data_IF_812167895033
#
_entry.id   IF_812167895033
#
_cell.length_a   1.000
_cell.length_b   1.000
_cell.length_c   1.000
_cell.angle_alpha   90.00
_cell.angle_beta   90.00
_cell.angle_gamma   90.00
#
_symmetry.space_group_name_H-M   'P 1'
#
loop_
_entity.id
_entity.type
_entity.pdbx_description
1 polymer ?
#
# COMPACT_ATOMS: atom_id res chain seq x y z
N UNK A 1 -19.17 17.57 -27.95
CA UNK A 1 -19.12 16.18 -27.39
C UNK A 1 -19.63 15.99 -26.31
N UNK A 2 -20.14 15.09 -25.67
CA UNK A 2 -20.74 15.27 -24.31
C UNK A 2 -20.02 15.17 -23.42
N UNK A 3 -19.79 15.55 -22.44
CA UNK A 3 -18.98 15.59 -21.32
C UNK A 3 -18.99 13.98 -20.95
N UNK A 4 -17.37 13.58 -20.58
CA UNK A 4 -17.59 11.99 -19.70
C UNK A 4 -17.78 12.42 -18.72
N UNK A 5 -18.67 11.65 -18.48
CA UNK A 5 -19.20 11.39 -16.30
C UNK A 5 -18.83 10.41 -16.03
N UNK A 6 -18.43 9.64 -14.67
CA UNK A 6 -18.71 9.06 -13.78
C UNK A 6 -19.83 8.17 -13.70
N UNK A 7 -20.22 7.42 -13.63
CA UNK A 7 -21.48 6.47 -14.12
C UNK A 7 -22.01 5.67 -13.13
N UNK A 8 -20.98 4.69 -12.48
CA UNK A 8 -20.66 4.21 -11.89
C UNK A 8 -19.85 3.90 -10.44
N UNK A 9 -19.81 3.79 -9.43
CA UNK A 9 -18.68 3.65 -8.21
C UNK A 9 -19.25 1.89 -7.46
N UNK A 10 -18.91 0.87 -7.95
CA UNK A 10 -18.97 -0.17 -7.46
C UNK A 10 -17.92 -0.33 -6.51
N UNK A 11 -17.94 -1.70 -5.25
CA UNK A 11 -17.40 -1.71 -4.21
C UNK A 11 -17.35 -3.62 -4.02
N UNK A 12 -16.38 -3.96 -4.47
CA UNK A 12 -16.94 -5.69 -3.86
C UNK A 12 -15.59 -5.94 -2.69
N UNK A 13 -16.43 -6.66 -2.02
CA UNK A 13 -15.61 -7.26 -0.53
C UNK A 13 -15.41 -8.56 -0.98
N UNK A 14 -14.00 -8.75 -1.22
CA UNK A 14 -13.55 -10.51 -1.34
C UNK A 14 -12.64 -11.11 -0.19
N UNK A 15 -12.69 -12.07 0.39
CA UNK A 15 -12.22 -12.72 1.30
C UNK A 15 -12.05 -14.51 1.21
N UNK A 16 -11.01 -14.50 1.85
CA UNK A 16 -10.62 -16.00 1.77
C UNK A 16 -11.82 -16.48 2.72
N UNK A 17 -11.66 -18.00 2.97
CA UNK A 17 -13.38 -18.96 3.57
C UNK A 17 -13.09 -18.19 5.04
N UNK A 18 -11.96 -18.44 5.16
CA UNK A 18 -11.22 -18.60 6.97
C UNK A 18 -10.28 -17.42 6.85
N UNK A 19 -10.38 -16.54 7.66
CA UNK A 19 -9.43 -14.91 8.16
C UNK A 19 -8.40 -15.75 9.19
N UNK A 20 -6.71 -15.86 9.42
CA UNK A 20 -6.30 -16.36 10.35
C UNK A 20 -5.62 -15.16 10.66
N UNK A 21 -5.22 -14.77 12.05
CA UNK A 21 -4.88 -13.81 12.86
C UNK A 21 -3.47 -13.88 13.16
N UNK A 22 -3.02 -13.52 11.85
CA UNK A 22 -1.55 -13.38 11.24
C UNK A 22 -1.52 -11.90 10.72
N UNK A 23 -0.58 -11.21 10.51
CA UNK A 23 0.51 -10.27 9.85
C UNK A 23 -0.31 -9.95 8.49
N UNK A 24 -1.04 -10.75 8.04
CA UNK A 24 -1.01 -10.74 6.43
C UNK A 24 -2.37 -10.05 6.15
N UNK A 25 -2.36 -9.28 5.60
CA UNK A 25 -3.36 -8.01 4.77
C UNK A 25 -3.57 -8.98 3.31
N UNK A 26 -3.35 -9.71 2.83
CA UNK A 26 -3.68 -10.36 1.47
C UNK A 26 -4.94 -11.33 1.65
N UNK A 27 -5.61 -11.49 2.57
CA UNK A 27 -6.92 -12.29 3.27
C UNK A 27 -7.91 -11.96 2.96
N UNK A 28 -8.04 -10.95 2.49
CA UNK A 28 -9.23 -9.95 2.02
C UNK A 28 -8.78 -8.93 1.29
N UNK A 29 -9.67 -8.30 0.37
CA UNK A 29 -9.90 -7.18 -0.64
C UNK A 29 -10.97 -6.69 -0.75
N UNK A 30 -10.70 -5.03 -1.17
CA UNK A 30 -11.93 -4.61 -1.37
C UNK A 30 -11.63 -3.84 -2.44
N UNK A 31 -12.17 -4.48 -3.61
CA UNK A 31 -11.86 -3.98 -5.32
C UNK A 31 -12.92 -2.85 -5.59
N UNK A 32 -12.37 -2.07 -6.13
CA UNK A 32 -13.28 -0.96 -6.72
C UNK A 32 -13.61 -0.52 -8.41
N UNK A 33 -14.61 -1.10 -8.87
CA UNK A 33 -14.77 -0.77 -10.05
C UNK A 33 -15.31 0.94 -10.42
N UNK A 34 -14.91 1.45 -11.35
CA UNK A 34 -15.84 3.17 -11.65
C UNK A 34 -15.33 3.28 -13.24
N UNK A 35 -17.06 3.35 -13.94
CA UNK A 35 -17.56 3.60 -15.16
C UNK A 35 -17.33 5.13 -15.63
N UNK A 36 -16.94 5.07 -16.81
CA UNK A 36 -17.58 6.12 -17.65
C UNK A 36 -17.32 6.36 -19.22
N UNK A 37 -17.93 6.98 -19.69
CA UNK A 37 -17.59 6.71 -21.08
C UNK A 37 -17.42 5.42 -21.92
N UNK A 38 -18.46 4.38 -21.54
CA UNK A 38 -18.49 3.07 -21.75
C UNK A 38 -16.61 2.40 -21.44
N UNK A 39 -16.09 2.83 -20.82
CA UNK A 39 -14.90 2.36 -20.34
C UNK A 39 -14.98 1.77 -18.57
N UNK A 40 -14.21 1.11 -18.27
CA UNK A 40 -14.19 0.42 -17.22
C UNK A 40 -12.81 0.78 -16.53
N UNK A 41 -12.45 1.08 -15.05
CA UNK A 41 -11.17 1.29 -14.54
C UNK A 41 -11.74 0.33 -12.80
N UNK A 42 -10.18 0.05 -12.48
CA UNK A 42 -10.51 -0.46 -11.66
C UNK A 42 -9.16 -0.22 -10.54
N UNK A 43 -9.71 -0.11 -9.21
CA UNK A 43 -8.69 -0.18 -8.06
C UNK A 43 -9.06 -0.79 -7.18
N UNK A 44 -8.25 -0.75 -5.69
CA UNK A 44 -8.43 -1.47 -4.85
C UNK A 44 -8.34 -0.51 -3.72
N UNK A 45 -8.83 -1.01 -2.32
CA UNK A 45 -8.41 0.13 -1.06
C UNK A 45 -7.98 -1.23 -0.04
N UNK A 46 -7.30 -0.63 0.46
CA UNK A 46 -6.22 -1.59 1.45
C UNK A 46 -7.30 -1.34 2.91
N UNK A 47 -7.29 -2.75 3.55
CA UNK A 47 -8.10 -2.80 4.22
C UNK A 47 -9.07 -2.89 4.80
N UNK A 48 -9.91 -3.61 5.43
CA UNK A 48 -11.50 -2.87 6.11
C UNK A 48 -12.76 -2.64 5.33
N UNK A 49 -12.33 -3.87 4.35
CA UNK A 49 -13.67 -3.53 2.90
C UNK A 49 -14.81 -3.35 3.62
N UNK A 50 -15.17 -4.14 4.34
CA UNK A 50 -16.92 -3.40 4.73
C UNK A 50 -16.76 -1.76 5.60
N UNK A 51 -16.12 -1.54 6.50
CA UNK A 51 -16.37 0.05 6.74
C UNK A 51 -15.89 1.18 5.71
N UNK A 52 -15.23 0.26 4.65
CA UNK A 52 -14.96 1.30 3.11
C UNK A 52 -16.04 1.21 2.35
N UNK A 53 -16.96 0.25 2.32
CA UNK A 53 -18.34 0.34 1.81
C UNK A 53 -19.19 0.88 2.51
N UNK A 54 -19.30 0.93 4.04
CA UNK A 54 -20.24 1.43 4.44
C UNK A 54 -20.02 3.28 4.47
N UNK A 55 -18.56 3.47 4.47
CA UNK A 55 -18.57 5.03 4.32
C UNK A 55 -18.88 5.52 2.78
N UNK A 56 -18.63 4.53 1.77
CA UNK A 56 -19.11 4.81 0.52
C UNK A 56 -20.79 5.47 0.56
N UNK A 57 -21.38 4.73 1.56
CA UNK A 57 -23.34 5.24 1.41
C UNK A 57 -23.62 5.42 2.66
N UNK A 58 -22.79 5.90 3.44
CA UNK A 58 -23.41 6.21 4.95
C UNK A 58 -24.37 7.55 4.50
N UNK A 59 -25.54 7.26 5.25
CA UNK A 59 -26.32 8.57 5.10
C UNK A 59 -25.20 10.12 5.84
N UNK A 60 -25.63 11.10 4.81
CA UNK A 60 -24.95 12.55 5.55
C UNK A 60 -25.58 12.29 6.84
N UNK A 61 -24.26 13.18 7.72
CA UNK A 61 -24.47 13.38 9.61
C UNK A 61 -24.38 14.69 9.27
N UNK A 62 -23.87 15.63 8.75
CA UNK A 62 -23.35 16.95 8.42
C UNK A 62 -22.24 17.37 7.20
N UNK A 63 -22.37 18.55 7.45
CA UNK A 63 -21.52 19.18 6.61
C UNK A 63 -20.33 18.97 5.56
N UNK A 64 -19.43 18.12 7.07
CA UNK A 64 -18.57 17.67 6.79
C UNK A 64 -18.01 16.08 6.61
N UNK A 65 -19.46 15.58 6.80
CA UNK A 65 -19.56 14.14 6.55
C UNK A 65 -20.58 13.73 5.58
N UNK A 66 -20.35 13.13 4.55
CA UNK A 66 -21.06 13.62 3.50
C UNK A 66 -20.27 11.89 3.21
N UNK A 67 -21.41 11.03 2.63
CA UNK A 67 -21.08 9.56 1.50
C UNK A 67 -19.98 9.85 0.65
N UNK A 68 -18.96 9.41 0.86
CA UNK A 68 -17.64 9.51 -0.22
C UNK A 68 -18.75 9.10 -1.79
N UNK A 69 -19.50 8.77 -1.95
CA UNK A 69 -20.15 8.38 -3.53
C UNK A 69 -20.68 9.95 -3.92
N UNK A 70 -21.62 10.58 -3.00
CA UNK A 70 -21.87 12.23 -3.23
C UNK A 70 -20.84 12.58 -4.03
N UNK A 71 -19.53 12.59 -3.80
CA UNK A 71 -18.31 13.70 -4.25
C UNK A 71 -17.87 12.91 -5.06
N UNK A 72 -18.38 11.58 -6.05
CA UNK A 72 -17.71 11.04 -7.22
C UNK A 72 -18.66 10.79 -8.15
N UNK A 73 -20.30 10.65 -7.68
CA UNK A 73 -20.98 9.88 -8.83
C UNK A 73 -21.84 11.03 -10.02
N UNK A 74 -20.95 10.88 -11.00
CA UNK A 74 -21.61 12.37 -12.03
C UNK A 74 -20.81 13.34 -12.28
N UNK A 75 -19.29 13.13 -11.60
CA UNK A 75 -18.38 14.02 -12.00
C UNK A 75 -17.52 14.03 -13.22
N UNK A 76 -17.42 14.96 -13.84
CA UNK A 76 -16.60 14.90 -14.76
C UNK A 76 -15.25 14.23 -14.88
N UNK A 77 -14.63 13.75 -15.87
CA UNK A 77 -13.65 12.98 -15.75
C UNK A 77 -12.87 12.60 -17.50
N UNK A 78 -12.19 14.19 -17.80
CA UNK A 78 -11.46 14.18 -19.32
C UNK A 78 -10.19 14.58 -18.56
N UNK A 79 -10.19 14.93 -17.83
CA UNK A 79 -8.26 15.03 -17.44
C UNK A 79 -7.55 14.58 -15.86
N UNK A 80 -6.46 14.86 -16.32
CA UNK A 80 -5.96 14.91 -14.46
C UNK A 80 -6.49 15.37 -13.35
N UNK A 81 -6.61 16.82 -13.88
CA UNK A 81 -7.29 17.98 -12.94
C UNK A 81 -8.86 17.41 -12.62
N UNK A 82 -9.27 16.38 -13.04
CA UNK A 82 -10.70 16.00 -12.94
C UNK A 82 -10.51 15.20 -11.37
N UNK A 83 -9.31 14.24 -11.56
CA UNK A 83 -9.28 13.54 -10.86
C UNK A 83 -9.00 14.47 -9.02
N UNK A 84 -7.79 15.09 -9.48
CA UNK A 84 -7.38 15.93 -8.47
C UNK A 84 -8.60 16.74 -8.15
N UNK A 85 -9.13 17.44 -8.49
CA UNK A 85 -10.70 18.07 -8.05
C UNK A 85 -11.81 16.76 -7.71
N UNK A 86 -12.12 15.54 -8.01
CA UNK A 86 -12.81 14.69 -7.41
C UNK A 86 -11.99 14.59 -5.82
N UNK A 87 -11.12 13.67 -5.70
CA UNK A 87 -10.25 13.81 -4.55
C UNK A 87 -10.16 14.87 -3.61
N UNK A 88 -10.29 16.42 -4.11
CA UNK A 88 -10.07 17.43 -3.32
C UNK A 88 -11.71 17.76 -2.41
N UNK A 89 -12.66 17.44 -3.28
CA UNK A 89 -13.93 17.53 -3.29
C UNK A 89 -14.46 16.46 -1.82
N UNK A 90 -13.82 14.85 -2.39
CA UNK A 90 -13.89 13.97 -0.80
C UNK A 90 -13.42 14.40 0.33
N UNK A 91 -12.42 14.90 -0.01
CA UNK A 91 -11.45 15.54 1.75
C UNK A 91 -12.44 16.66 2.16
N UNK A 92 -12.64 17.75 1.48
CA UNK A 92 -13.54 18.84 1.80
C UNK A 92 -15.07 18.06 2.64
N UNK A 93 -15.57 17.29 1.97
CA UNK A 93 -17.29 16.82 2.27
C UNK A 93 -17.27 15.95 3.24
N UNK A 94 -16.17 15.02 3.33
CA UNK A 94 -16.08 13.92 3.98
C UNK A 94 -14.85 14.16 5.27
N UNK A 95 -14.53 14.87 5.37
CA UNK A 95 -13.49 15.31 6.31
C UNK A 95 -13.57 14.54 7.85
N UNK A 96 -14.62 14.56 8.19
CA UNK A 96 -14.91 13.78 10.30
C UNK A 96 -15.33 12.84 9.58
N UNK A 97 -15.22 11.73 8.28
CA UNK A 97 -15.09 10.42 8.05
C UNK A 97 -13.94 9.69 7.90
N UNK A 98 -13.34 8.75 8.99
CA UNK A 98 -12.19 8.59 9.25
C UNK A 98 -11.63 7.53 8.23
N UNK A 99 -12.70 7.05 7.50
CA UNK A 99 -12.23 5.89 6.69
C UNK A 99 -12.54 6.48 5.28
N UNK A 100 -12.33 7.81 4.83
CA UNK A 100 -12.73 8.11 3.89
C UNK A 100 -11.34 8.36 2.80
N UNK A 101 -10.76 8.47 3.27
CA UNK A 101 -9.24 8.29 2.58
C UNK A 101 -8.95 6.77 2.20
N UNK A 102 -8.95 5.72 2.65
CA UNK A 102 -9.32 4.46 2.73
C UNK A 102 -10.12 4.25 1.00
N UNK A 103 -11.38 4.71 1.03
CA UNK A 103 -12.74 4.49 0.17
C UNK A 103 -11.96 5.71 -1.03
N UNK A 104 -11.39 6.68 -0.86
CA UNK A 104 -10.78 7.32 -2.06
C UNK A 104 -9.76 6.72 -2.48
N UNK A 105 -8.96 6.04 -1.41
CA UNK A 105 -7.66 5.22 -2.57
C UNK A 105 -8.28 4.49 -3.91
N UNK A 106 -9.46 3.17 -2.92
CA UNK A 106 -9.52 2.28 -4.19
C UNK A 106 -10.27 3.07 -5.84
N UNK A 107 -10.94 4.26 -5.12
CA UNK A 107 -11.30 4.87 -6.16
C UNK A 107 -10.78 6.32 -7.20
N UNK A 108 -9.54 6.51 -6.48
CA UNK A 108 -8.30 7.39 -7.04
C UNK A 108 -7.85 6.05 -8.18
N UNK A 109 -7.64 5.21 -7.79
CA UNK A 109 -7.06 4.27 -8.34
C UNK A 109 -7.74 4.11 -9.59
N UNK A 110 -8.96 3.51 -9.32
CA UNK A 110 -9.71 3.02 -10.17
C UNK A 110 -10.11 4.02 -11.55
N UNK A 111 -9.91 5.92 -10.96
CA UNK A 111 -9.91 6.85 -12.04
C UNK A 111 -8.75 7.13 -12.54
N UNK A 112 -7.59 6.64 -12.24
CA UNK A 112 -6.57 6.78 -13.02
C UNK A 112 -5.97 5.48 -13.78
N UNK A 113 -6.79 3.97 -13.66
CA UNK A 113 -7.42 3.65 -14.69
C UNK A 113 -8.14 3.84 -15.43
N UNK A 114 -8.62 4.15 -15.19
CA UNK A 114 -10.23 4.48 -16.24
C UNK A 114 -9.68 5.61 -17.00
N UNK A 115 -8.73 6.66 -16.92
CA UNK A 115 -8.09 8.10 -17.41
C UNK A 115 -7.09 7.67 -18.39
N UNK A 116 -6.40 6.28 -18.12
CA UNK A 116 -5.51 5.94 -18.86
C UNK A 116 -6.06 5.29 -20.08
N UNK A 117 -7.36 4.48 -19.72
CA UNK A 117 -7.78 3.51 -20.76
C UNK A 117 -8.90 4.30 -21.40
N UNK A 118 -9.44 5.34 -21.23
CA UNK A 118 -10.09 6.67 -22.07
C UNK A 118 -8.81 7.48 -23.07
N UNK A 119 -7.89 7.52 -22.68
CA UNK A 119 -6.81 8.33 -23.55
C UNK A 119 -5.31 7.58 -23.86
N UNK A 120 -6.05 6.19 -23.50
CA UNK A 120 -4.92 5.58 -24.04
C UNK A 120 -3.38 5.40 -24.04
N UNK A 121 -3.20 5.94 -22.62
CA UNK A 121 -1.82 5.77 -21.79
C UNK A 121 -1.91 5.52 -20.63
N UNK A 122 -0.56 4.96 -20.45
CA UNK A 122 -0.23 4.31 -19.11
C UNK A 122 -0.55 5.36 -17.74
N UNK A 123 -0.99 4.60 -16.68
CA UNK A 123 -1.47 5.63 -15.40
C UNK A 123 0.36 6.37 -15.16
N UNK A 124 1.55 5.84 -15.00
CA UNK A 124 2.27 6.51 -14.93
C UNK A 124 2.98 7.66 -15.60
N UNK A 125 2.20 7.40 -16.64
CA UNK A 125 2.40 8.69 -17.58
C UNK A 125 1.62 9.39 -17.62
N UNK A 126 0.44 9.32 -17.18
CA UNK A 126 -0.61 10.48 -16.22
C UNK A 126 0.10 10.96 -15.52
N UNK A 127 0.35 10.17 -14.43
CA UNK A 127 1.42 11.18 -13.23
C UNK A 127 2.47 12.13 -13.42
N UNK A 128 2.86 12.36 -15.07
CA UNK A 128 3.85 13.24 -15.33
C UNK A 128 5.17 12.15 -15.76
N UNK A 129 5.01 11.59 -15.64
CA UNK A 129 6.59 10.53 -16.08
C UNK A 129 6.87 10.13 -17.20
N UNK A 130 7.98 10.79 -17.26
CA UNK A 130 8.83 10.51 -19.07
C UNK A 130 8.85 8.81 -19.18
N UNK A 131 9.14 8.22 -18.12
CA UNK A 131 9.86 6.81 -18.59
C UNK A 131 9.42 6.34 -17.27
N UNK A 132 9.31 4.91 -17.15
CA UNK A 132 8.63 3.91 -15.78
C UNK A 132 10.26 3.30 -15.91
N UNK A 133 11.19 3.64 -14.63
CA UNK A 133 12.27 2.69 -14.20
C UNK A 133 11.74 1.41 -14.11
N UNK A 134 12.74 0.23 -13.97
CA UNK A 134 12.49 -0.95 -13.31
C UNK A 134 13.09 -0.77 -11.90
N UNK A 135 12.51 -1.76 -10.92
CA UNK A 135 12.49 -1.58 -9.36
C UNK A 135 12.79 -2.62 -8.55
N UNK A 136 13.68 -3.09 -8.03
CA UNK A 136 14.60 -3.59 -7.09
C UNK A 136 13.36 -4.77 -6.15
N UNK A 137 12.29 -5.88 -6.72
CA UNK A 137 11.59 -6.32 -5.60
C UNK A 137 12.65 -6.18 -4.58
N UNK A 138 12.25 -6.28 -3.02
CA UNK A 138 12.29 -6.77 -1.82
C UNK A 138 11.15 -8.26 -1.68
N UNK A 139 11.58 -9.14 -1.49
CA UNK A 139 10.76 -10.28 -0.81
C UNK A 139 10.15 -9.76 0.47
N UNK A 140 8.83 -9.41 0.74
CA UNK A 140 8.34 -9.25 2.15
C UNK A 140 7.94 -10.71 2.54
N UNK A 141 8.47 -10.89 3.84
CA UNK A 141 7.68 -12.08 4.08
C UNK A 141 7.35 -11.79 5.92
N UNK A 142 7.03 -12.77 6.04
CA UNK A 142 6.77 -12.91 8.07
C UNK A 142 8.30 -13.47 8.71
N UNK A 143 8.54 -12.34 9.51
CA UNK A 143 9.40 -13.62 11.12
C UNK A 143 8.43 -15.16 10.88
N UNK A 144 9.71 -16.08 11.05
CA UNK A 144 9.30 -17.27 11.31
C UNK A 144 9.05 -17.49 12.81
N UNK A 145 8.50 -18.41 13.20
CA UNK A 145 8.38 -18.32 14.96
C UNK A 145 9.76 -18.78 16.13
N UNK A 146 10.61 -18.81 15.42
CA UNK A 146 11.97 -18.94 15.62
C UNK A 146 13.20 -18.61 14.60
N UNK A 147 14.06 -18.47 14.82
CA UNK A 147 15.26 -18.09 14.68
C UNK A 147 15.44 -19.50 13.18
N UNK A 148 15.64 -20.13 13.75
CA UNK A 148 15.97 -21.64 12.87
C UNK A 148 14.40 -21.50 11.40
N UNK A 149 13.70 -21.07 11.98
CA UNK A 149 12.47 -20.72 10.85
C UNK A 149 12.75 -19.25 9.70
N UNK A 150 13.25 -18.36 10.48
CA UNK A 150 13.97 -17.44 9.69
C UNK A 150 14.89 -17.76 9.06
N UNK A 151 15.58 -18.38 9.35
CA UNK A 151 16.68 -18.49 8.60
C UNK A 151 16.50 -19.41 7.48
N UNK A 152 15.43 -20.37 7.58
CA UNK A 152 14.91 -21.01 6.29
C UNK A 152 14.37 -20.28 5.36
N UNK A 153 13.80 -19.06 6.28
CA UNK A 153 12.65 -18.11 5.15
C UNK A 153 13.48 -17.60 4.21
N UNK A 154 14.74 -17.01 5.06
CA UNK A 154 15.55 -16.23 4.14
C UNK A 154 16.45 -17.11 2.98
N UNK A 155 17.01 -18.04 3.36
CA UNK A 155 17.16 -19.26 2.44
C UNK A 155 16.76 -19.49 1.16
N UNK A 156 15.52 -19.50 1.65
CA UNK A 156 14.11 -19.61 0.23
C UNK A 156 14.07 -18.19 -0.42
N UNK A 157 13.92 -17.40 -0.02
CA UNK A 157 14.44 -15.95 -0.75
C UNK A 157 15.52 -16.16 -1.81
N UNK A 158 16.54 -16.38 -1.06
CA UNK A 158 17.89 -16.26 -1.78
C UNK A 158 17.99 -17.79 -2.85
N UNK A 159 17.41 -18.64 -2.81
CA UNK A 159 17.06 -19.83 -3.75
C UNK A 159 16.41 -18.91 -4.71
N UNK A 160 15.16 -18.17 -4.37
CA UNK A 160 14.37 -17.74 -5.75
C UNK A 160 14.86 -16.17 -6.53
N UNK A 161 15.69 -15.75 -6.21
CA UNK A 161 17.12 -15.16 -6.49
C UNK A 161 16.59 -13.51 -6.58
N UNK A 162 16.10 -13.60 -4.76
CA UNK A 162 15.76 -11.93 -4.39
C UNK A 162 16.97 -11.67 -3.83
N UNK A 163 17.69 -10.58 -4.18
CA UNK A 163 18.31 -9.51 -3.43
C UNK A 163 18.12 -8.98 -2.60
N UNK A 164 16.92 -8.78 -2.32
CA UNK A 164 16.80 -8.15 -0.99
C UNK A 164 15.47 -8.86 -0.22
N UNK A 165 15.37 -8.58 1.05
CA UNK A 165 14.38 -9.26 1.94
C UNK A 165 13.79 -8.71 2.69
N UNK A 166 12.40 -8.17 3.42
CA UNK A 166 11.80 -7.52 4.33
C UNK A 166 11.75 -8.67 5.75
N UNK A 167 11.82 -8.79 6.54
CA UNK A 167 11.03 -10.01 7.58
C UNK A 167 10.07 -8.43 8.50
N UNK A 168 9.68 -8.92 8.84
CA UNK A 168 8.15 -7.85 9.67
C UNK A 168 7.51 -9.22 10.68
N UNK A 169 6.51 -8.74 11.35
CA UNK A 169 5.62 -8.95 12.48
C UNK A 169 6.15 -9.99 13.05
N UNK A 170 5.23 -10.98 13.56
CA UNK A 170 5.14 -12.67 14.51
C UNK A 170 5.49 -12.22 15.91
N UNK A 171 7.09 -13.05 15.98
CA UNK A 171 7.58 -12.95 17.44
C UNK A 171 8.48 -11.55 17.56
N UNK A 172 8.76 -11.06 16.33
CA UNK A 172 10.32 -9.90 16.55
C UNK A 172 9.36 -8.43 17.64
N UNK A 173 10.33 -8.06 18.84
CA UNK A 173 9.79 -6.76 19.26
C UNK A 173 8.94 -7.65 20.31
N UNK A 174 8.27 -8.69 20.35
CA UNK A 174 6.92 -8.98 21.32
C UNK A 174 7.95 -9.66 22.61
N UNK A 175 9.42 -10.38 22.53
CA UNK A 175 10.34 -11.19 23.60
C UNK A 175 11.11 -9.73 24.44
N UNK A 176 12.17 -10.49 24.64
CA UNK A 176 13.25 -9.88 24.82
C UNK A 176 14.08 -9.07 23.29
N UNK A 177 15.13 -8.17 23.66
CA UNK A 177 16.38 -8.29 22.56
C UNK A 177 17.27 -8.58 22.33
N UNK A 178 17.45 -9.89 23.02
CA UNK A 178 18.33 -10.98 22.96
C UNK A 178 17.43 -11.86 21.63
N UNK A 179 16.70 -12.28 22.13
CA UNK A 179 15.18 -13.09 20.91
C UNK A 179 15.55 -12.12 19.42
N UNK A 180 15.03 -11.17 19.52
CA UNK A 180 14.98 -9.98 18.58
C UNK A 180 16.50 -10.38 17.38
N UNK A 181 17.16 -10.09 18.43
CA UNK A 181 18.88 -10.33 18.06
C UNK A 181 19.26 -11.78 17.17
N UNK A 182 18.90 -12.82 17.91
CA UNK A 182 18.71 -14.10 16.95
C UNK A 182 17.98 -14.37 15.55
N UNK A 183 17.04 -13.44 16.05
CA UNK A 183 16.11 -13.83 14.38
C UNK A 183 16.81 -12.79 13.29
N UNK A 184 17.44 -11.73 14.10
CA UNK A 184 17.94 -10.72 12.76
C UNK A 184 19.59 -11.64 12.27
N UNK A 185 20.24 -12.44 13.28
CA UNK A 185 21.69 -12.92 12.87
C UNK A 185 21.20 -14.36 11.88
N UNK A 186 19.78 -14.41 12.19
CA UNK A 186 19.45 -15.93 11.14
C UNK A 186 18.62 -15.00 9.55
N UNK A 187 18.35 -14.17 9.55
CA UNK A 187 17.85 -13.68 8.91
C UNK A 187 19.31 -13.41 7.41
N UNK A 188 20.01 -12.82 8.56
CA UNK A 188 21.84 -11.67 7.99
C UNK A 188 22.15 -13.29 7.31
N UNK A 189 22.04 -14.47 7.81
CA UNK A 189 22.86 -15.41 7.64
C UNK A 189 22.26 -16.49 6.26
N UNK A 190 20.84 -16.48 6.49
CA UNK A 190 20.25 -16.82 5.56
C UNK A 190 19.94 -15.98 3.84
N UNK A 191 20.51 -14.69 4.44
CA UNK A 191 20.49 -13.55 2.72
C UNK A 191 21.80 -13.56 2.18
N UNK A 192 22.96 -14.65 3.36
CA UNK A 192 24.29 -14.40 3.02
C UNK A 192 24.49 -12.60 2.83
N UNK A 193 26.01 -12.16 3.16
CA UNK A 193 26.84 -10.89 3.30
C UNK A 193 26.29 -9.70 2.43
N UNK A 194 25.65 -10.26 1.29
CA UNK A 194 25.50 -8.97 0.21
C UNK A 194 24.28 -8.80 0.05
N UNK A 195 23.35 -9.85 0.62
CA UNK A 195 21.99 -9.67 0.94
C UNK A 195 21.33 -8.20 1.34
N UNK A 196 20.52 -7.61 0.63
CA UNK A 196 19.73 -6.60 1.48
C UNK A 196 18.70 -6.79 2.95
N UNK A 197 18.92 -7.08 3.96
CA UNK A 197 18.68 -6.94 4.41
C UNK A 197 17.39 -5.70 5.20
N UNK A 198 16.18 -6.43 5.41
CA UNK A 198 14.67 -4.89 5.62
C UNK A 198 14.23 -5.69 6.89
N UNK A 199 13.83 -4.91 8.10
CA UNK A 199 13.44 -5.26 9.13
C UNK A 199 12.28 -4.36 9.67
N UNK A 200 10.76 -5.24 9.92
CA UNK A 200 9.55 -4.23 9.88
C UNK A 200 9.52 -4.99 11.77
N UNK A 201 9.43 -3.68 12.18
CA UNK A 201 8.30 -3.59 14.06
C UNK A 201 7.09 -4.30 13.71
N UNK A 202 6.17 -3.58 12.72
CA UNK A 202 5.10 -3.62 12.47
C UNK A 202 4.07 -2.77 14.01
N UNK A 203 4.63 -1.63 14.26
CA UNK A 203 4.25 -0.68 15.48
C UNK A 203 4.58 -1.59 16.42
N UNK A 204 4.86 -2.78 16.86
CA UNK A 204 5.15 -3.25 18.31
C UNK A 204 5.25 -2.38 19.71
N UNK A 205 5.98 -1.90 19.68
CA UNK A 205 6.65 -0.55 20.38
C UNK A 205 6.06 0.57 20.84
N UNK A 206 4.95 0.90 19.87
CA UNK A 206 3.31 1.90 20.19
C UNK A 206 4.48 2.97 20.31
N UNK A 207 4.67 3.60 20.88
CA UNK A 207 6.21 5.30 21.73
C UNK A 207 7.21 4.56 22.19
N UNK A 208 7.33 3.16 22.96
CA UNK A 208 8.52 3.39 23.37
C UNK A 208 10.34 2.88 22.82
N UNK A 209 10.75 4.31 23.25
CA UNK A 209 11.95 4.87 22.40
C UNK A 209 12.89 3.40 23.19
N UNK A 210 12.73 3.45 24.70
CA UNK A 210 13.99 3.05 25.32
C UNK A 210 14.01 1.47 24.98
N UNK A 211 12.67 0.88 24.63
CA UNK A 211 12.49 -0.03 23.99
C UNK A 211 13.27 -0.88 22.63
N UNK A 212 12.68 0.01 21.60
CA UNK A 212 13.24 -0.02 20.26
C UNK A 212 15.22 0.29 20.25
N UNK A 213 15.60 1.36 21.15
CA UNK A 213 16.93 1.14 21.04
C UNK A 213 17.65 -0.17 21.75
N UNK A 214 17.25 -0.83 22.13
CA UNK A 214 17.62 -2.50 22.63
C UNK A 214 17.99 -3.34 21.49
N UNK A 215 17.29 -3.09 20.33
CA UNK A 215 17.63 -3.81 19.08
C UNK A 215 18.72 -3.04 17.94
N UNK A 216 18.68 -1.78 18.44
CA UNK A 216 19.68 -1.25 17.82
C UNK A 216 21.30 -1.74 17.25
N UNK A 217 21.68 -2.36 18.44
CA UNK A 217 22.86 -2.88 18.30
C UNK A 217 23.26 -4.13 17.60
N UNK A 218 21.48 -4.96 17.63
CA UNK A 218 21.78 -6.24 16.63
C UNK A 218 21.63 -5.90 14.74
N UNK A 219 20.49 -4.96 14.71
CA UNK A 219 20.38 -4.30 13.33
C UNK A 219 21.66 -3.72 12.53
N UNK A 220 22.44 -2.96 13.57
CA UNK A 220 23.62 -2.76 13.10
C UNK A 220 25.19 -3.95 12.64
N UNK A 221 24.87 -4.59 13.65
CA UNK A 221 25.75 -5.80 13.65
C UNK A 221 25.35 -6.64 12.33
N UNK A 222 23.96 -7.02 11.83
CA UNK A 222 23.57 -7.37 10.60
C UNK A 222 23.46 -6.71 9.87
N UNK A 223 24.13 -4.85 9.77
CA UNK A 223 23.27 -4.91 8.96
C UNK A 223 22.56 -4.13 7.91
N UNK A 224 21.50 -4.35 8.57
CA UNK A 224 19.77 -3.89 8.22
C UNK A 224 19.92 -2.65 7.40
N UNK A 225 19.19 -2.43 6.56
CA UNK A 225 19.70 -0.89 5.69
C UNK A 225 18.52 -0.29 6.53
N UNK A 226 16.76 -1.00 7.06
CA UNK A 226 16.08 0.12 7.99
C UNK A 226 15.56 -0.86 8.87
N UNK A 227 15.09 0.19 9.61
CA UNK A 227 13.99 -0.37 10.59
C UNK A 227 12.73 0.29 10.43
N UNK A 228 11.55 -0.34 10.13
CA UNK A 228 10.45 -0.34 9.57
C UNK A 228 9.51 -0.49 10.65
N UNK A 229 8.55 1.09 10.53
CA UNK A 229 7.40 1.34 12.04
C UNK A 229 7.62 0.35 13.10
N UNK A 230 8.98 1.17 13.95
CA UNK A 230 9.19 0.54 15.57
C UNK A 230 8.11 0.82 16.29
N UNK A 231 7.35 2.52 15.46
CA UNK A 231 6.15 3.11 16.28
C UNK A 231 4.81 3.22 16.18
N UNK A 232 3.68 3.74 16.13
CA UNK A 232 2.97 4.07 15.35
C UNK A 232 2.86 4.96 15.01
N UNK A 233 2.29 5.55 13.54
CA UNK A 233 2.61 7.03 12.79
C UNK A 233 2.75 7.84 13.25
N UNK A 234 2.06 8.59 14.30
CA UNK A 234 1.64 9.51 15.14
C UNK A 234 2.68 9.73 16.08
N UNK A 235 3.42 8.89 16.23
CA UNK A 235 4.07 8.81 17.67
C UNK A 235 6.44 10.01 16.91
N UNK A 236 5.55 10.52 15.98
CA UNK A 236 6.42 11.47 15.42
C UNK A 236 8.04 12.03 16.27
N UNK A 237 7.41 12.37 17.60
CA UNK A 237 8.70 12.69 18.30
C UNK A 237 9.33 11.02 19.20
N UNK A 238 9.07 9.80 19.07
CA UNK A 238 9.46 8.82 19.10
C UNK A 238 10.76 8.28 18.23
N UNK A 239 9.91 8.52 16.92
CA UNK A 239 10.69 8.12 15.53
C UNK A 239 11.95 8.99 15.45
N UNK A 240 11.58 10.74 16.08
CA UNK A 240 13.05 11.20 15.92
C UNK A 240 14.14 11.34 16.98
N UNK A 241 13.64 10.64 18.09
CA UNK A 241 14.62 10.45 19.30
C UNK A 241 15.36 9.39 19.08
N UNK A 242 14.30 8.09 18.40
CA UNK A 242 15.39 6.60 17.94
C UNK A 242 16.00 6.94 16.52
N UNK A 243 15.73 7.91 15.35
CA UNK A 243 16.65 8.39 14.73
C UNK A 243 18.24 9.36 15.11
N UNK A 244 17.69 9.87 16.36
CA UNK A 244 18.85 9.90 16.72
C UNK A 244 20.12 9.45 17.45
N UNK A 245 19.33 8.49 18.08
CA UNK A 245 19.74 7.49 19.20
C UNK A 245 20.85 6.71 18.01
N UNK A 246 20.05 6.22 16.80
CA UNK A 246 20.52 5.89 15.71
C UNK A 246 22.04 6.11 14.96
N UNK A 247 21.67 7.37 14.91
CA UNK A 247 23.11 8.17 14.67
C UNK A 247 23.24 8.02 12.46
N UNK A 248 22.07 7.70 11.94
CA UNK A 248 22.14 6.55 10.92
C UNK A 248 22.83 5.83 10.82
N UNK A 249 23.31 4.77 11.57
CA UNK A 249 23.65 3.81 11.08
C UNK A 249 22.62 2.47 10.73
N UNK A 250 21.46 2.90 11.45
CA UNK A 250 20.07 1.97 10.58
C UNK A 250 19.62 2.93 10.47
N UNK A 251 18.74 3.29 9.30
CA UNK A 251 17.99 4.14 8.77
C UNK A 251 16.38 3.91 9.23
N UNK A 252 15.39 4.77 9.49
CA UNK A 252 14.21 4.21 9.59
C UNK A 252 12.88 4.88 8.88
N UNK A 253 12.54 3.76 8.57
CA UNK A 253 11.46 3.63 7.62
C UNK A 253 9.82 3.58 8.25
N UNK A 254 8.97 4.17 7.42
CA UNK A 254 7.37 3.94 7.86
C UNK A 254 6.51 5.20 6.84
N UNK A 255 5.19 4.90 7.29
CA UNK A 255 4.30 5.50 6.52
C UNK A 255 3.33 4.95 6.10
N UNK A 256 3.46 3.85 6.12
CA UNK A 256 1.96 2.61 6.09
C UNK A 256 1.01 2.76 6.29
N UNK A 257 1.21 3.45 7.79
CA UNK A 257 -0.40 3.51 8.60
C UNK A 257 -0.36 5.51 8.41
N UNK A 258 0.13 6.52 7.59
CA UNK A 258 -0.44 7.63 7.10
C UNK A 258 -1.66 7.40 6.39
N UNK A 259 -2.36 8.00 6.68
CA UNK A 259 -4.06 8.02 6.05
C UNK A 259 -4.50 9.55 4.92
N UNK A 260 -3.16 10.14 5.28
CA UNK A 260 -3.24 11.21 4.20
C UNK A 260 -1.87 11.77 4.00
N UNK A 261 -1.91 12.69 3.12
CA UNK A 261 -0.51 13.35 2.70
C UNK A 261 0.31 14.23 3.90
N UNK A 262 -0.66 14.53 4.89
CA UNK A 262 -0.14 15.15 6.05
C UNK A 262 0.50 14.36 6.69
N UNK A 263 0.32 13.33 7.27
CA UNK A 263 0.87 12.50 8.37
C UNK A 263 2.30 12.16 7.59
N UNK A 264 2.19 12.06 6.11
CA UNK A 264 3.50 11.03 5.71
C UNK A 264 4.51 12.21 5.39
N UNK A 265 4.10 13.57 5.22
CA UNK A 265 4.72 14.65 5.10
C UNK A 265 5.40 15.24 6.65
N UNK A 266 4.66 15.08 7.64
CA UNK A 266 5.15 15.01 8.96
C UNK A 266 6.22 14.23 9.64
N UNK A 267 5.99 12.83 9.25
CA UNK A 267 7.10 11.80 9.30
C UNK A 267 8.35 11.83 8.47
N UNK A 268 8.41 12.51 7.38
CA UNK A 268 9.56 13.12 6.97
C UNK A 268 10.32 14.30 7.10
N UNK A 269 9.01 15.36 7.85
CA UNK A 269 9.88 16.85 8.08
C UNK A 269 10.10 16.22 9.68
N UNK A 270 9.64 15.62 10.65
CA UNK A 270 9.78 15.33 12.00
C UNK A 270 10.13 14.07 12.36
N UNK A 271 10.08 13.06 12.00
CA UNK A 271 10.19 11.63 12.57
C UNK A 271 11.53 11.44 11.73
N UNK A 272 12.14 12.18 11.18
CA UNK A 272 13.62 11.68 11.11
C UNK A 272 13.88 10.31 10.22
N UNK A 273 13.10 9.84 9.23
CA UNK A 273 12.94 8.47 8.65
C UNK A 273 13.75 9.04 7.17
N UNK A 274 14.69 7.71 6.85
CA UNK A 274 15.40 7.69 5.62
C UNK A 274 14.18 7.23 4.70
N UNK A 275 13.15 6.46 5.15
CA UNK A 275 12.38 5.91 3.81
C UNK A 275 11.16 6.05 4.33
N UNK A 276 10.34 6.94 3.05
CA UNK A 276 8.36 6.57 3.37
C UNK A 276 7.91 5.59 2.59
N UNK A 277 7.57 4.85 3.18
CA UNK A 277 6.52 4.02 2.68
C UNK A 277 5.09 3.82 2.72
N UNK A 278 4.52 4.88 2.10
CA UNK A 278 2.68 4.81 1.82
C UNK A 278 2.34 3.59 1.45
N UNK A 279 1.04 3.20 1.52
CA UNK A 279 0.28 2.45 1.07
C UNK A 279 -0.94 3.55 0.21
N UNK A 280 -0.93 3.36 -1.06
CA UNK A 280 -1.59 3.74 -2.28
C UNK A 280 -3.18 3.32 -1.99
N UNK A 281 -2.86 2.31 -1.33
CA UNK A 281 -4.91 1.66 -1.07
C UNK A 281 -4.86 2.33 0.79
N UNK A 282 -4.47 3.29 1.23
CA UNK A 282 -4.69 4.16 2.29
C UNK A 282 -4.45 5.30 2.61
N UNK A 283 -3.90 5.93 1.82
CA UNK A 283 -3.05 7.38 1.78
C UNK A 283 -4.22 8.35 0.61
N UNK A 284 -5.37 7.92 0.29
CA UNK A 284 -5.85 8.51 -0.64
C UNK A 284 -5.81 8.30 -2.11
N UNK A 285 -4.99 7.34 -2.44
CA UNK A 285 -4.86 6.86 -3.99
C UNK A 285 -3.34 7.14 -4.41
N UNK A 286 -3.46 7.45 -5.77
CA UNK A 286 -1.95 7.22 -6.74
C UNK A 286 -1.92 8.98 -6.37
N UNK A 287 -2.45 9.56 -6.44
CA UNK A 287 -2.81 11.42 -6.33
C UNK A 287 -1.93 11.69 -5.25
N UNK A 288 -2.20 11.47 -3.92
CA UNK A 288 -1.77 11.36 -2.86
C UNK A 288 -0.10 10.92 -2.32
N UNK A 289 -0.41 9.48 -2.88
CA UNK A 289 1.23 8.65 -3.46
C UNK A 289 1.82 9.11 -3.85
N UNK A 290 1.79 9.74 -5.38
CA UNK A 290 2.47 10.69 -6.22
C UNK A 290 3.00 11.93 -5.35
N UNK A 291 2.44 12.72 -4.41
CA UNK A 291 2.18 14.19 -3.99
C UNK A 291 3.66 13.78 -2.53
N UNK A 292 3.44 12.54 -2.13
CA UNK A 292 4.43 12.16 -1.29
C UNK A 292 5.71 11.51 -1.76
N UNK A 293 5.45 10.83 -3.19
CA UNK A 293 7.09 10.90 -3.62
C UNK A 293 8.06 12.23 -4.41
N UNK A 294 7.04 12.96 -4.62
CA UNK A 294 7.66 14.38 -5.36
C UNK A 294 8.08 14.82 -3.80
N UNK A 295 7.29 15.24 -2.66
CA UNK A 295 7.89 15.88 -1.52
C UNK A 295 9.49 14.92 -0.82
N UNK A 296 9.07 13.76 -0.91
CA UNK A 296 9.96 12.80 -0.40
C UNK A 296 11.82 13.24 -1.37
N UNK A 297 11.74 12.75 -2.01
CA UNK A 297 12.34 13.32 -3.73
C UNK A 297 13.35 14.71 -3.17
N UNK A 298 12.38 15.92 -3.04
CA UNK A 298 12.51 16.71 -2.58
C UNK A 298 13.17 17.26 -1.13
N UNK A 299 13.03 16.52 -0.38
CA UNK A 299 13.55 16.66 1.13
C UNK A 299 14.41 15.37 1.28
N UNK A 300 15.10 14.65 0.24
CA UNK A 300 16.01 13.84 0.01
C UNK A 300 15.99 12.58 1.02
N UNK A 301 14.84 12.22 1.15
CA UNK A 301 14.16 11.07 1.28
C UNK A 301 13.61 9.99 0.46
N UNK A 302 14.18 8.49 0.55
CA UNK A 302 13.87 7.45 -0.26
C UNK A 302 12.38 6.97 -0.30
N UNK A 303 11.63 7.06 -1.50
CA UNK A 303 10.33 7.05 -1.39
C UNK A 303 10.19 5.27 -1.82
N UNK A 304 9.49 4.47 -1.19
CA UNK A 304 9.06 2.91 -1.54
C UNK A 304 7.39 2.84 -0.99
N UNK A 305 7.16 2.06 -1.89
CA UNK A 305 5.68 1.25 -1.35
C UNK A 305 5.76 0.47 -0.62
N UNK A 306 4.64 0.64 -0.16
CA UNK A 306 3.92 -0.20 0.60
C UNK A 306 2.62 -0.81 0.03
N UNK A 307 2.81 -2.41 -0.09
CA UNK A 307 1.36 -3.29 -0.72
C UNK A 307 1.53 -4.82 -0.10
N UNK A 308 0.76 -4.86 1.08
CA UNK A 308 0.29 -6.58 0.72
C UNK A 308 -0.53 -7.25 0.97
N UNK A 309 -0.78 -6.75 -0.35
CA UNK A 309 -2.77 -6.96 -0.70
C UNK A 309 -2.31 -7.62 -2.06
N UNK A 310 -3.17 -7.36 -3.67
CA UNK A 310 -3.31 -8.18 -4.24
C UNK A 310 -2.03 -7.90 -5.61
N UNK A 311 -1.95 -8.49 -7.05
CA UNK A 311 -1.20 -7.72 -7.84
C UNK A 311 -1.80 -6.43 -8.50
N UNK A 312 -2.65 -6.17 -8.65
CA UNK A 312 -3.71 -4.62 -8.69
C UNK A 312 -3.34 -3.42 -7.70
N UNK A 313 -3.11 -3.94 -6.47
CA UNK A 313 -2.58 -3.25 -5.41
C UNK A 313 -1.27 -2.79 -5.80
N UNK A 314 -0.87 -3.65 -5.46
CA UNK A 314 1.05 -3.69 -6.09
C UNK A 314 1.42 -3.16 -6.99
N UNK A 315 0.66 -3.03 -7.89
CA UNK A 315 0.70 -2.48 -9.48
C UNK A 315 0.65 -1.21 -9.36
N UNK A 316 -0.57 -0.96 -8.68
CA UNK A 316 -1.04 0.71 -8.22
C UNK A 316 0.04 1.34 -7.64
N UNK A 317 0.64 0.67 -6.25
CA UNK A 317 1.89 1.47 -5.68
C UNK A 317 2.71 1.46 -6.01
N UNK A 318 2.99 1.11 -7.27
CA UNK A 318 4.63 1.64 -7.67
C UNK A 318 4.56 2.82 -8.72
N UNK A 319 3.12 3.05 -9.51
CA UNK A 319 3.11 3.65 -10.58
C UNK A 319 3.54 5.41 -9.81
N UNK A 320 3.08 5.71 -8.56
CA UNK A 320 3.79 6.90 -7.67
C UNK A 320 4.93 7.39 -8.25
N UNK A 321 5.97 6.56 -8.00
CA UNK A 321 7.28 6.68 -7.95
C UNK A 321 7.98 6.15 -9.30
N UNK A 322 7.09 5.86 -10.27
CA UNK A 322 7.51 4.97 -11.35
C UNK A 322 9.00 5.72 -12.23
N UNK A 323 9.24 7.05 -12.36
CA UNK A 323 10.16 7.68 -13.01
C UNK A 323 11.05 8.21 -12.08
N UNK A 324 11.23 7.53 -10.74
CA UNK A 324 12.31 8.07 -10.06
C UNK A 324 13.26 6.85 -10.33
N UNK A 325 14.82 7.07 -11.02
CA UNK A 325 15.41 6.14 -11.15
C UNK A 325 16.34 5.92 -9.87
N UNK A 326 16.60 6.44 -8.75
CA UNK A 326 17.08 6.27 -7.48
C UNK A 326 16.40 5.35 -6.73
N UNK A 327 15.07 5.70 -6.48
CA UNK A 327 14.07 4.98 -5.72
C UNK A 327 14.25 3.81 -6.27
N UNK A 328 14.59 3.09 -6.04
CA UNK A 328 14.88 1.47 -6.82
C UNK A 328 14.43 0.38 -6.38
N UNK A 329 14.21 0.76 -5.28
CA UNK A 329 13.55 -0.64 -4.29
C UNK A 329 11.81 -0.63 -4.72
N UNK A 330 11.34 -1.99 -4.41
CA UNK A 330 9.98 -2.32 -4.11
C UNK A 330 9.39 -3.09 -3.20
N UNK A 331 8.61 -2.37 -2.37
CA UNK A 331 7.89 -4.33 -2.03
C UNK A 331 6.98 -5.17 -2.79
N UNK A 332 7.36 -6.06 -2.42
CA UNK A 332 6.91 -7.30 -3.32
C UNK A 332 6.78 -8.69 -2.21
N UNK A 333 4.91 -8.56 -1.97
CA UNK A 333 4.66 -9.95 -1.55
C UNK A 333 4.99 -10.67 -1.90
N UNK A 334 4.79 -11.92 -0.98
CA UNK A 334 5.46 -13.60 -1.21
C UNK A 334 4.79 -14.52 -0.37
N UNK A 335 4.19 -14.01 0.38
CA UNK A 335 2.91 -15.16 0.93
C UNK A 335 1.95 -15.06 1.11
N UNK A 336 1.23 -13.55 0.05
CA UNK A 336 -0.19 -13.49 -0.38
C UNK A 336 -0.95 -14.58 -0.62
N UNK A 337 -1.79 -14.77 -0.03
CA UNK A 337 -3.36 -15.41 -0.49
C UNK A 337 -3.96 -15.58 -1.66
N UNK A 338 -4.92 -16.68 -2.03
CA UNK A 338 -5.11 -17.04 -3.08
C UNK A 338 -6.25 -15.71 -3.74
N UNK A 339 -6.79 -15.40 -2.87
CA UNK A 339 -7.87 -13.94 -3.02
C UNK A 339 -7.24 -13.29 -4.05
N UNK A 340 -5.99 -12.63 -3.01
CA UNK A 340 -5.08 -11.46 -4.49
C UNK A 340 -4.76 -12.32 -5.49
N UNK A 341 -4.67 -13.40 -5.97
CA UNK A 341 -3.92 -13.71 -7.26
C UNK A 341 -5.30 -13.75 -8.29
N UNK A 342 -6.09 -13.87 -7.74
CA UNK A 342 -7.80 -14.42 -8.39
C UNK A 342 -7.81 -13.06 -9.02
N UNK A 343 -7.31 -11.71 -8.17
CA UNK A 343 -8.28 -10.53 -9.56
C UNK A 343 -7.65 -9.75 -10.55
N UNK A 344 -6.35 -10.61 -10.39
CA UNK A 344 -5.95 -9.99 -12.28
C UNK A 344 -5.08 -11.19 -13.09
N UNK A 345 -5.32 -11.07 -14.10
CA UNK A 345 -5.09 -12.26 -14.85
C UNK A 345 -3.51 -12.19 -14.75
N UNK A 346 -2.83 -10.94 -15.49
CA UNK A 346 -1.53 -10.46 -15.25
C UNK A 346 -1.00 -10.02 -13.69
N UNK A 347 0.44 -11.06 -13.77
CA UNK A 347 0.92 -10.82 -12.31
C UNK A 347 2.07 -9.66 -12.73
N UNK A 348 2.87 -8.73 -11.95
CA UNK A 348 4.00 -8.30 -11.87
C UNK A 348 4.88 -9.17 -11.83
N UNK A 349 5.43 -9.91 -12.76
CA UNK A 349 6.73 -10.84 -12.43
C UNK A 349 7.81 -10.15 -12.44
N UNK A 350 8.88 -10.52 -11.79
CA UNK A 350 10.30 -10.74 -11.95
C UNK A 350 10.96 -10.96 -13.58
N UNK A 351 11.81 -10.04 -14.40
CA UNK A 351 12.20 -10.01 -15.54
C UNK A 351 13.07 -11.39 -15.06
N UNK A 352 14.33 -11.33 -16.10
CA UNK A 352 15.78 -12.35 -15.84
C UNK A 352 16.66 -11.66 -14.69
N UNK A 353 16.50 -9.95 -15.45
CA UNK A 353 17.54 -9.45 -14.67
C UNK A 353 16.67 -9.28 -13.09
N UNK A 354 16.00 -9.79 -12.54
CA UNK A 354 15.54 -9.42 -11.67
C UNK A 354 14.86 -8.71 -11.10
N UNK A 355 14.17 -7.64 -11.71
CA UNK A 355 13.64 -6.33 -11.44
C UNK A 355 12.02 -6.56 -11.92
N UNK A 356 11.47 -5.81 -11.62
CA UNK A 356 10.23 -5.82 -11.72
C UNK A 356 9.89 -4.53 -12.58
N UNK A 357 8.62 -4.62 -13.70
CA UNK A 357 8.82 -3.73 -14.55
C UNK A 357 7.36 -3.01 -14.58
N UNK A 358 6.47 -1.96 -14.67
CA UNK A 358 4.86 -1.46 -14.99
C UNK A 358 4.93 -1.91 -16.14
N UNK A 359 3.73 -2.43 -16.59
CA UNK A 359 3.10 -2.47 -17.59
C UNK A 359 3.33 -1.04 -19.07
N UNK A 360 3.45 -0.83 -20.38
CA UNK A 360 3.18 -0.32 -21.08
C UNK A 360 1.52 0.25 -21.64
N UNK A 361 0.91 -0.48 -21.35
CA UNK A 361 -0.41 -0.39 -21.62
C UNK A 361 -1.29 0.46 -20.78
N UNK A 362 -2.67 0.82 -21.00
CA UNK A 362 -2.98 1.84 -20.84
C UNK A 362 -3.82 1.52 -19.40
N UNK A 363 -4.04 2.58 -18.54
CA UNK A 363 -4.31 2.29 -17.74
C UNK A 363 -3.38 1.81 -16.57
N UNK A 364 -3.82 1.01 -15.17
CA UNK A 364 -2.73 0.40 -14.76
C UNK A 364 -1.94 -0.78 -15.88
N UNK A 365 -2.25 -1.23 -16.77
CA UNK A 365 -2.14 -2.26 -17.43
C UNK A 365 -2.40 -3.59 -17.02
N UNK A 366 -3.46 -3.94 -15.98
CA UNK A 366 -3.65 -4.98 -15.77
C UNK A 366 -5.17 -5.18 -15.89
N UNK A 367 -5.65 -6.90 -16.26
CA UNK A 367 -6.87 -7.24 -16.74
C UNK A 367 -7.53 -8.02 -15.43
N UNK A 368 -8.12 -7.06 -14.74
CA UNK A 368 -9.23 -7.68 -13.84
C UNK A 368 -10.24 -8.93 -14.71
N UNK A 369 -10.25 -10.02 -13.48
CA UNK A 369 -10.96 -11.16 -14.06
C UNK A 369 -12.06 -11.39 -12.48
N UNK A 370 -13.18 -10.92 -13.33
CA UNK A 370 -14.84 -10.84 -12.50
C UNK A 370 -14.84 -12.47 -12.27
N UNK A 371 -14.54 -13.66 -12.85
CA UNK A 371 -14.78 -14.69 -12.76
C UNK A 371 -14.26 -15.29 -11.80
N UNK A 372 -12.66 -15.11 -12.16
CA UNK A 372 -11.71 -15.77 -11.17
C UNK A 372 -12.08 -15.72 -9.94
N UNK A 373 -12.36 -14.29 -9.53
CA UNK A 373 -12.54 -13.71 -7.98
C UNK A 373 -13.67 -14.16 -7.36
N UNK A 374 -14.78 -14.15 -8.62
CA UNK A 374 -16.40 -14.46 -7.90
C UNK A 374 -16.59 -15.54 -6.94
N UNK A 375 -15.65 -16.78 -6.89
CA UNK A 375 -15.59 -17.82 -5.61
C UNK A 375 -15.22 -16.83 -4.02
N UNK A 376 -14.70 -15.87 -4.13
CA UNK A 376 -13.86 -15.01 -2.70
C UNK A 376 -15.15 -14.28 -2.49
N UNK A 377 -16.19 -13.45 -3.17
CA UNK A 377 -17.42 -12.29 -3.38
C UNK A 377 -18.06 -12.77 -2.14
N UNK A 378 -18.40 -11.69 -1.19
CA UNK A 378 -19.04 -12.09 -0.06
C UNK A 378 -20.58 -10.76 -0.56
N UNK A 379 -21.70 -11.42 -0.26
CA UNK A 379 -22.87 -10.61 -0.35
C UNK A 379 -22.69 -9.61 0.70
N UNK A 380 -23.14 -8.36 0.44
CA UNK A 380 -22.99 -7.42 1.33
C UNK A 380 -24.33 -5.95 0.78
N UNK A 381 -25.24 -6.76 1.54
CA UNK A 381 -26.09 -5.55 1.97
C UNK A 381 -26.31 -4.62 2.81
N UNK A 382 -26.79 -3.06 2.83
CA UNK A 382 -26.39 -2.09 4.08
C UNK A 382 -28.03 -1.78 3.87
N UNK A 383 -28.67 -1.69 4.91
CA UNK A 383 -29.76 -1.07 5.24
C UNK A 383 -29.97 -0.26 6.37
N UNK A 384 -30.57 1.23 6.20
CA UNK A 384 -31.18 1.98 6.86
C UNK A 384 -32.51 2.82 7.20
N UNK A 385 -33.36 2.19 8.22
CA UNK A 385 -34.59 2.58 8.50
C UNK A 385 -35.28 2.17 7.22
N UNK A 386 -35.09 0.90 6.62
CA UNK A 386 -35.50 0.03 5.91
C UNK A 386 -35.39 0.24 4.58
N UNK A 387 -34.36 1.25 4.10
CA UNK A 387 -33.89 1.63 2.34
C UNK A 387 -32.64 0.82 2.52
N UNK A 388 -32.51 -0.01 1.59
CA UNK A 388 -31.33 -0.55 0.79
C UNK A 388 -30.04 0.94 0.32
N UNK A 389 -29.14 1.01 1.04
CA UNK A 389 -28.21 1.95 0.87
C UNK A 389 -27.50 1.76 -0.36
N UNK A 390 -26.99 0.35 -0.17
CA UNK A 390 -25.88 -0.70 -0.99
C UNK A 390 -26.16 -1.77 -1.44
N UNK A 391 -26.22 -2.75 -2.17
CA UNK A 391 -26.06 -4.26 -1.96
C UNK A 391 -24.68 -4.67 -3.21
N UNK A 392 -24.41 -5.74 -2.86
CA UNK A 392 -23.24 -5.75 -3.79
C UNK A 392 -23.33 -5.85 -5.23
N UNK A 393 -23.10 -5.19 -5.92
CA UNK A 393 -23.00 -5.36 -7.47
C UNK A 393 -22.94 -5.84 -8.22
N UNK A 394 -23.81 -5.98 -9.38
CA UNK A 394 -23.58 -7.16 -10.38
C UNK A 394 -21.71 -7.05 -10.73
N UNK A 395 -20.85 -8.54 -11.46
CA UNK A 395 -19.95 -8.93 -11.72
C UNK A 395 -20.25 -9.06 -13.44
#
# INVERSE_FOLDING_TARGET
MARTSVESVDFFYLAMPTIEDVGDGSQDACVVRVTAGGKVGWGECEAAPLPSIAGLVAPMSHSACHPVIDSVLGETLESVSDIHRIAARVRARSADMLQSSHILSGIDMALWDLLGRLRDEPAWKLLGWKKSYPKLPYASVLFGDTPQQTLEKARAMTAKNFRAAKFGWGPFGTKDAHYDADHLVAAREGLGKDGILLVDAGTVWVDDVERAKKTLPALEQTRATWLEEPFISSALGAYGELAKASAGRVRLAGGEGAHDWQVARNMIDYGGIGFVQVDAGRIGGLTDAKRVADYAQAQGVTFVNHSFQSQLALNGSIQPFAGIEKDEICEYPMEARDVAYAITVERLDRGADGMVRLPEKPGLGMTVDTARFKPYLLDVEIKVGGKVLYRTPAI
#
